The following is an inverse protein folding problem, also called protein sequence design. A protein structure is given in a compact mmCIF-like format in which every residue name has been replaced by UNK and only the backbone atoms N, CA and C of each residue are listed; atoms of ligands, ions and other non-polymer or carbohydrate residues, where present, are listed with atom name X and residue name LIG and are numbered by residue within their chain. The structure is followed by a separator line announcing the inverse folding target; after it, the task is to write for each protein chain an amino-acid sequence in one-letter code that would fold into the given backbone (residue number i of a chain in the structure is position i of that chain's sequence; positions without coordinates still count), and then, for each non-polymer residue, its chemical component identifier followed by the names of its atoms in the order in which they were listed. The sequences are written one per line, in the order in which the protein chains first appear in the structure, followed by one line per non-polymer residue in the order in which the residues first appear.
data_IF_299863987047
#
_entry.id   IF_299863987047
#
_cell.length_a   1.000
_cell.length_b   1.000
_cell.length_c   1.000
_cell.angle_alpha   90.00
_cell.angle_beta   90.00
_cell.angle_gamma   90.00
#
_symmetry.space_group_name_H-M   'P 1'
#
loop_
_entity.id
_entity.type
_entity.pdbx_description
1 polymer ?
#
# COMPACT_ATOMS: atom_id res chain seq x y z
N UNK A 1 1.41 -2.33 -10.46
CA UNK A 1 0.38 -1.67 -9.43
C UNK A 1 -0.77 -2.24 -8.78
N UNK A 2 -1.51 -2.68 -9.39
CA UNK A 2 -2.57 -3.36 -9.10
C UNK A 2 -2.38 -4.44 -7.74
N UNK A 3 -1.15 -5.00 -6.93
CA UNK A 3 -0.58 -5.25 -6.01
C UNK A 3 -1.10 -4.74 -4.82
N UNK A 4 -0.76 -2.82 -4.90
CA UNK A 4 -1.00 -2.03 -4.02
C UNK A 4 -2.19 -1.69 -3.67
N UNK A 5 -3.20 -1.76 -4.97
CA UNK A 5 -4.75 -1.75 -4.79
C UNK A 5 -5.44 -2.88 -3.95
N UNK A 6 -4.92 -4.01 -4.01
CA UNK A 6 -5.60 -4.98 -3.75
C UNK A 6 -5.10 -5.32 -2.48
N UNK A 7 -4.23 -5.02 -1.61
CA UNK A 7 -3.49 -5.19 -0.81
C UNK A 7 -4.40 -3.58 0.16
N UNK A 8 -4.77 -2.32 -0.32
CA UNK A 8 -5.50 -1.47 0.10
C UNK A 8 -6.95 -1.69 0.37
N UNK A 9 -7.25 -2.56 -0.51
CA UNK A 9 -9.01 -2.90 -0.42
C UNK A 9 -8.55 -3.91 0.63
N UNK A 10 -8.23 -4.91 0.53
CA UNK A 10 -8.32 -5.37 1.87
C UNK A 10 -7.99 -4.92 3.21
N UNK A 11 -6.83 -4.18 3.23
CA UNK A 11 -6.90 -3.54 4.72
C UNK A 11 -8.54 -3.11 5.16
N UNK A 12 -8.80 -1.99 4.33
CA UNK A 12 -10.33 -1.14 4.04
C UNK A 12 -11.48 -2.14 4.33
N UNK A 13 -11.80 -2.90 3.93
CA UNK A 13 -12.57 -4.14 4.03
C UNK A 13 -12.81 -4.81 5.60
N UNK A 14 -11.70 -4.90 5.81
CA UNK A 14 -11.44 -5.39 7.55
C UNK A 14 -11.78 -4.27 8.22
N UNK A 15 -11.33 -3.21 8.06
CA UNK A 15 -11.76 -1.80 8.95
C UNK A 15 -13.34 -1.62 8.97
N UNK A 16 -13.54 -1.46 7.48
CA UNK A 16 -15.36 -0.88 7.40
C UNK A 16 -16.18 -2.42 7.71
N UNK A 17 -15.91 -3.67 8.33
CA UNK A 17 -15.93 -4.34 8.95
C UNK A 17 -16.18 -4.76 10.27
N UNK A 18 -15.24 -4.09 10.53
CA UNK A 18 -14.57 -3.85 11.91
C UNK A 18 -15.45 -2.54 12.96
N UNK A 19 -15.76 -1.85 12.30
CA UNK A 19 -16.27 -0.30 12.16
C UNK A 19 -18.05 -0.73 12.36
N UNK A 20 -18.54 -1.17 11.35
CA UNK A 20 -19.78 -1.89 11.39
C UNK A 20 -20.29 -2.83 12.51
N UNK A 21 -19.52 -3.98 12.90
CA UNK A 21 -19.91 -4.61 14.05
C UNK A 21 -19.28 -4.14 15.18
N UNK A 22 -18.67 -2.82 15.75
CA UNK A 22 -18.66 -2.24 16.82
C UNK A 22 -17.20 -2.35 16.97
N UNK A 23 -16.32 -3.61 16.91
CA UNK A 23 -15.28 -4.24 17.03
C UNK A 23 -14.08 -3.02 17.09
N UNK A 24 -14.49 -2.08 16.42
CA UNK A 24 -13.16 -0.44 16.21
C UNK A 24 -13.60 0.49 16.48
N UNK A 25 -12.47 0.88 16.84
CA UNK A 25 -13.12 2.31 17.34
C UNK A 25 -12.04 3.67 17.42
N UNK A 26 -11.90 4.84 17.16
CA UNK A 26 -11.40 5.54 16.85
C UNK A 26 -9.90 5.69 17.82
N UNK A 27 -10.18 4.64 18.83
CA UNK A 27 -9.23 5.16 20.12
C UNK A 27 -8.14 3.53 19.60
N UNK A 28 -8.35 2.58 18.94
CA UNK A 28 -7.58 1.67 18.18
C UNK A 28 -7.15 1.91 17.04
N UNK A 29 -6.82 3.55 16.34
CA UNK A 29 -6.03 3.67 15.12
C UNK A 29 -4.79 3.14 15.51
N UNK A 30 -4.18 4.47 16.26
CA UNK A 30 -2.62 3.66 16.08
C UNK A 30 -2.26 1.97 16.36
N UNK A 31 -2.85 1.07 16.84
CA UNK A 31 -2.71 -0.10 17.32
C UNK A 31 -2.97 -1.03 15.57
N UNK A 32 -3.99 -0.26 15.27
CA UNK A 32 -4.54 -1.06 13.91
C UNK A 32 -3.39 -0.48 12.95
N UNK A 33 -3.28 0.57 12.77
CA UNK A 33 -2.12 1.55 11.94
C UNK A 33 -0.78 0.37 12.22
N UNK A 34 -0.24 0.55 13.26
CA UNK A 34 1.34 -0.40 13.60
C UNK A 34 0.71 -1.84 13.14
N UNK A 35 -0.19 -2.23 13.64
CA UNK A 35 -0.29 -3.69 12.87
C UNK A 35 0.09 -4.17 11.65
N UNK A 36 -1.11 -3.22 10.57
CA UNK A 36 -0.70 -3.37 9.30
C UNK A 36 0.13 -2.84 8.55
N UNK A 37 0.98 -2.07 9.67
CA UNK A 37 2.39 -1.66 9.15
C UNK A 37 3.47 -2.89 8.71
N UNK A 38 3.07 -3.75 10.37
CA UNK A 38 4.17 -5.04 10.40
C UNK A 38 3.72 -5.89 9.39
N UNK A 39 2.60 -5.72 9.16
CA UNK A 39 2.02 -6.83 7.79
C UNK A 39 2.34 -6.51 6.46
N UNK A 40 2.66 -5.43 6.19
CA UNK A 40 3.04 -4.27 5.31
C UNK A 40 4.34 -4.65 4.87
N UNK A 41 5.42 -4.71 5.70
CA UNK A 41 6.40 -5.14 6.21
C UNK A 41 7.04 -6.71 5.19
N UNK A 42 6.18 -7.46 6.22
CA UNK A 42 6.11 -8.85 5.77
C UNK A 42 5.74 -9.00 4.38
N UNK A 43 4.56 -8.30 3.46
CA UNK A 43 4.10 -8.85 2.59
C UNK A 43 4.87 -8.12 1.30
N UNK A 44 5.06 -6.76 1.69
CA UNK A 44 6.12 -6.23 0.72
C UNK A 44 7.44 -6.26 0.75
N UNK A 45 8.23 -6.98 1.40
CA UNK A 45 9.31 -7.47 1.57
C UNK A 45 9.38 -8.68 0.58
N UNK A 46 8.46 -9.58 0.89
CA UNK A 46 8.20 -10.79 0.35
C UNK A 46 8.19 -10.65 -0.75
N UNK A 47 6.77 -10.04 -1.72
CA UNK A 47 6.03 -9.59 -3.09
C UNK A 47 7.74 -9.07 -3.71
N UNK A 48 8.10 -8.09 -2.70
CA UNK A 48 9.57 -7.05 -3.88
C UNK A 48 10.80 -8.11 -3.61
N UNK A 49 10.89 -9.28 -3.15
CA UNK A 49 12.30 -10.14 -3.46
C UNK A 49 11.81 -10.92 -4.73
N UNK A 50 10.46 -11.38 -4.74
CA UNK A 50 9.94 -12.49 -5.80
C UNK A 50 10.21 -11.40 -6.75
N UNK A 51 10.11 -10.31 -7.13
CA UNK A 51 9.57 -9.46 -8.46
C UNK A 51 10.67 -8.83 -8.48
N UNK A 52 11.61 -8.63 -7.71
CA UNK A 52 12.97 -8.46 -7.88
C UNK A 52 14.18 -9.40 -8.65
N UNK A 53 13.77 -10.62 -7.83
CA UNK A 53 14.83 -11.63 -8.39
C UNK A 53 14.38 -11.69 -10.15
N UNK A 54 12.68 -11.88 -10.53
CA UNK A 54 11.90 -11.81 -11.58
C UNK A 54 13.16 -10.64 -12.61
N UNK A 55 12.45 -9.61 -12.20
CA UNK A 55 13.28 -8.23 -13.33
C UNK A 55 15.04 -8.76 -13.29
N UNK A 56 15.68 -9.27 -11.99
CA UNK A 56 16.96 -9.61 -12.19
C UNK A 56 17.53 -10.97 -13.75
N UNK A 57 16.33 -11.86 -13.39
CA UNK A 57 16.56 -12.94 -14.61
C UNK A 57 16.21 -12.63 -15.74
N UNK A 58 15.05 -11.90 -15.51
CA UNK A 58 14.79 -11.30 -17.13
C UNK A 58 15.54 -10.41 -17.47
N UNK A 59 15.85 -9.17 -17.09
CA UNK A 59 16.62 -7.85 -17.67
C UNK A 59 18.11 -7.86 -17.12
N UNK A 60 18.66 -8.55 -16.81
CA UNK A 60 20.06 -8.48 -15.94
C UNK A 60 20.30 -7.19 -15.59
N UNK A 61 19.55 -6.51 -15.30
CA UNK A 61 19.60 -4.94 -14.62
C UNK A 61 19.28 -4.76 -13.45
N UNK A 62 20.05 -5.08 -12.39
CA UNK A 62 20.38 -4.84 -10.97
C UNK A 62 19.83 -3.78 -10.34
N UNK A 63 19.82 -2.48 -11.12
CA UNK A 63 19.02 -1.39 -10.67
C UNK A 63 17.59 -1.25 -11.09
N UNK A 64 17.53 -1.48 -12.24
CA UNK A 64 15.96 -1.52 -12.40
C UNK A 64 15.15 -2.45 -11.08
N UNK A 65 16.18 -3.81 -11.05
CA UNK A 65 15.58 -4.65 -10.07
C UNK A 65 15.01 -4.13 -8.93
N UNK A 66 16.52 -2.78 -7.83
CA UNK A 66 15.81 -2.69 -6.88
C UNK A 66 14.63 -1.43 -6.99
N UNK A 67 14.82 -0.51 -8.23
CA UNK A 67 13.81 0.30 -8.87
C UNK A 67 12.25 -0.77 -8.27
N UNK A 68 12.49 -1.37 -8.89
CA UNK A 68 11.07 -2.21 -8.91
C UNK A 68 10.76 -2.48 -7.32
N UNK A 69 11.45 -3.57 -6.50
CA UNK A 69 12.13 -3.75 -5.25
C UNK A 69 11.39 -2.77 -4.45
N UNK A 70 12.22 -1.73 -4.04
CA UNK A 70 11.42 -0.41 -3.39
C UNK A 70 10.39 0.26 -3.65
N UNK A 71 10.19 0.17 -5.01
CA UNK A 71 9.02 1.11 -5.26
C UNK A 71 7.79 0.29 -4.64
N UNK A 72 8.02 -1.30 -4.73
CA UNK A 72 6.54 -1.87 -4.60
C UNK A 72 6.85 -2.41 -2.95
N UNK A 73 7.83 -2.21 -2.23
CA UNK A 73 7.43 -2.30 -1.11
C UNK A 73 6.79 -1.02 -0.72
N UNK A 74 7.41 0.23 -1.16
CA UNK A 74 6.51 1.08 -0.34
C UNK A 74 5.68 1.52 -0.82
N UNK A 75 4.82 1.06 -2.00
CA UNK A 75 3.58 1.02 -2.64
C UNK A 75 2.57 0.35 -1.63
N UNK A 76 3.09 -1.00 -1.02
CA UNK A 76 2.59 -1.96 -0.21
C UNK A 76 1.98 -1.68 1.26
N UNK A 77 3.24 -0.64 1.48
CA UNK A 77 3.06 -0.04 3.04
C UNK A 77 2.18 1.15 2.84
N UNK A 78 2.13 2.25 2.09
CA UNK A 78 1.20 3.17 1.40
C UNK A 78 0.07 2.53 1.31
N UNK A 79 -0.50 1.59 0.43
CA UNK A 79 -1.50 1.09 0.12
C UNK A 79 -2.01 0.59 1.81
N UNK A 80 -1.84 -0.01 2.58
CA UNK A 80 -2.23 -0.37 3.80
C UNK A 80 -2.34 0.44 4.38
N UNK A 81 -1.70 1.46 5.06
CA UNK A 81 -1.71 2.88 5.66
C UNK A 81 -3.32 3.30 5.42
N UNK A 82 -3.42 3.42 3.90
CA UNK A 82 -4.36 4.42 3.45
C UNK A 82 -5.41 3.34 3.36
N UNK A 83 -5.54 2.16 3.06
CA UNK A 83 -7.05 1.14 3.43
C UNK A 83 -7.34 1.48 4.84
N UNK A 84 -6.06 1.34 5.60
CA UNK A 84 -6.96 1.91 7.13
C UNK A 84 -7.27 3.12 7.42
N UNK A 85 -7.02 3.67 6.90
CA UNK A 85 -7.03 5.43 7.74
C UNK A 85 -8.29 6.27 6.73
N UNK A 86 -8.33 5.87 5.02
CA UNK A 86 -9.10 6.28 4.56
C UNK A 86 -10.77 6.09 5.27
N UNK A 87 -11.54 5.07 5.34
CA UNK A 87 -13.14 4.36 6.47
C UNK A 87 -13.27 5.25 7.49
N UNK A 88 -11.52 5.54 8.35
CA UNK A 88 -11.53 6.18 9.62
C UNK A 88 -11.78 7.51 9.35
N UNK A 89 -11.40 8.19 8.44
CA UNK A 89 -11.98 9.44 7.84
C UNK A 89 -12.95 10.02 7.66
N UNK A 90 -13.90 9.12 6.85
CA UNK A 90 -14.79 8.61 6.44
C UNK A 90 -15.65 8.51 7.53
N UNK A 91 -15.83 7.48 8.65
CA UNK A 91 -16.85 7.92 9.77
C UNK A 91 -16.88 9.15 10.55
N UNK A 92 -15.48 9.71 10.49
CA UNK A 92 -15.23 10.98 10.84
C UNK A 92 -16.11 12.18 10.36
N UNK A 93 -16.06 12.02 9.52
CA UNK A 93 -17.09 12.97 8.59
C UNK A 93 -18.72 12.75 8.61
N UNK A 94 -18.91 11.79 9.43
CA UNK A 94 -20.21 11.01 9.26
C UNK A 94 -21.15 10.26 8.03
N UNK A 95 -19.78 10.56 7.13
CA UNK A 95 -20.09 9.61 5.56
C UNK A 95 -19.89 7.78 5.71
N UNK A 96 -20.62 7.24 5.13
CA UNK A 96 -20.87 5.75 4.95
C UNK A 96 -19.23 5.36 4.66
N UNK A 97 -18.35 4.70 5.54
CA UNK A 97 -17.32 3.91 5.37
C UNK A 97 -17.33 2.70 4.20
N UNK A 98 -18.22 2.91 3.77
CA UNK A 98 -18.46 2.03 2.73
C UNK A 98 -18.13 2.68 1.29
N UNK A 99 -18.23 3.65 1.30
CA UNK A 99 -17.85 4.66 0.21
C UNK A 99 -16.47 4.42 0.00
N UNK A 100 -15.62 4.56 1.22
CA UNK A 100 -13.96 3.91 0.87
C UNK A 100 -13.60 2.72 0.17
N UNK A 101 -15.22 2.22 0.12
CA UNK A 101 -14.63 0.43 -0.36
C UNK A 101 -13.78 0.65 -1.79
N UNK A 102 -13.47 -0.84 -2.17
CA UNK A 102 -12.24 -1.34 -2.66
C UNK A 102 -12.20 0.07 -4.53
N UNK A 103 -13.03 0.32 -5.08
CA UNK A 103 -12.83 1.49 -6.35
C UNK A 103 -12.58 2.24 -5.66
N UNK A 104 -12.80 2.87 -5.34
CA UNK A 104 -11.93 4.70 -4.47
C UNK A 104 -10.66 4.47 -4.08
N UNK A 105 -9.96 3.58 -3.13
CA UNK A 105 -8.98 2.75 -2.22
C UNK A 105 -8.05 2.47 -3.82
N UNK A 106 -8.25 1.82 -4.61
CA UNK A 106 -7.82 1.18 -5.99
C UNK A 106 -6.48 2.52 -6.45
N UNK A 107 -7.87 3.31 -6.91
CA UNK A 107 -7.37 4.86 -7.70
C UNK A 107 -6.79 5.27 -7.23
N UNK A 108 -6.87 5.84 -5.67
CA UNK A 108 -5.94 6.60 -4.90
C UNK A 108 -4.81 5.54 -4.80
N UNK A 109 -4.49 4.76 -4.72
CA UNK A 109 -3.35 3.52 -4.31
C UNK A 109 -2.93 3.74 -5.44
N UNK A 110 -3.49 3.60 -6.89
CA UNK A 110 -2.53 3.74 -8.14
C UNK A 110 -2.09 4.64 -8.42
N UNK A 111 -2.79 5.95 -8.47
CA UNK A 111 -1.81 7.40 -8.36
C UNK A 111 -0.81 7.44 -7.73
N UNK A 112 -1.08 7.39 -6.36
CA UNK A 112 -0.23 7.29 -5.42
C UNK A 112 1.35 6.64 -5.91
N UNK A 113 1.12 5.30 -6.39
CA UNK A 113 2.12 4.20 -6.48
C UNK A 113 3.04 4.79 -8.16
N UNK A 114 2.20 5.28 -8.64
CA UNK A 114 2.83 5.94 -10.22
C UNK A 114 3.72 6.61 -9.70
N UNK A 115 3.62 8.22 -8.70
CA UNK A 115 4.64 8.59 -8.14
C UNK A 115 5.15 8.25 -7.52
N UNK A 116 5.40 7.41 -6.21
CA UNK A 116 6.50 6.27 -5.80
C UNK A 116 7.17 5.92 -6.56
N UNK A 117 6.49 5.17 -7.63
CA UNK A 117 8.08 4.57 -8.66
C UNK A 117 8.45 5.61 -9.18
N UNK A 118 7.83 6.76 -9.90
CA UNK A 118 8.62 7.37 -10.92
C UNK A 118 9.93 8.62 -9.80
N UNK A 119 9.69 8.50 -8.36
CA UNK A 119 10.08 9.55 -7.60
C UNK A 119 11.60 8.75 -7.42
N UNK A 120 11.33 7.00 -7.07
CA UNK A 120 12.27 6.72 -6.72
C UNK A 120 12.89 6.25 -7.86
N UNK A 121 12.96 6.08 -9.19
CA UNK A 121 12.92 5.76 -10.11
C UNK A 121 14.40 6.92 -10.62
N UNK A 122 13.46 7.80 -10.65
CA UNK A 122 14.66 9.28 -11.28
C UNK A 122 15.47 9.19 -10.28
N UNK A 123 15.67 8.93 -8.54
CA UNK A 123 16.67 8.49 -7.83
C UNK A 123 17.68 8.05 -8.09
N UNK A 124 17.30 6.49 -8.23
CA UNK A 124 17.95 5.40 -8.70
C UNK A 124 19.30 5.55 -10.08
N UNK A 125 18.18 6.09 -10.82
CA UNK A 125 19.02 6.19 -12.33
C UNK A 125 19.45 7.70 -12.55
N UNK A 126 19.37 8.78 -11.36
CA UNK A 126 20.35 9.82 -11.65
C UNK A 126 21.60 9.74 -10.57
N UNK A 127 21.55 9.18 -10.18
CA UNK A 127 22.75 8.38 -9.45
C UNK A 127 23.55 7.37 -10.11
N UNK A 128 23.08 7.18 -10.96
CA UNK A 128 24.01 5.88 -11.87
C UNK A 128 24.61 6.73 -12.76
N UNK A 129 24.14 7.78 -13.20
CA UNK A 129 24.92 8.62 -14.30
C UNK A 129 26.40 9.59 -13.77
#
# INVERSE_FOLDING_TARGET
MDTGGNCGSQSSTLIIRGLALGEITFKDIFRIMFKEFRISLLVGTGLSLINGVRILIMYKDPQLALVVALSLTATVIMAKLMGCVLPLIAKKLNMDPAVMASPLITTAVDTCSIIIYFYIATRIFALAV
#
